data_IF_783013446407
#
_entry.id   IF_783013446407
#
_cell.length_a   1.000
_cell.length_b   1.000
_cell.length_c   1.000
_cell.angle_alpha   90.00
_cell.angle_beta   90.00
_cell.angle_gamma   90.00
#
_symmetry.space_group_name_H-M   'P 1'
#
loop_
_entity.id
_entity.type
_entity.pdbx_description
1 polymer ?
#
# COMPACT_ATOMS: atom_id res chain seq x y z
N UNK A 1 14.48 26.02 -9.48
CA UNK A 1 13.68 24.71 -9.19
C UNK A 1 12.82 24.44 -10.50
N UNK A 2 12.93 23.39 -10.92
CA UNK A 2 12.70 22.96 -12.34
C UNK A 2 11.16 23.24 -11.82
N UNK A 3 10.41 23.27 -13.24
CA UNK A 3 9.01 23.46 -13.32
C UNK A 3 8.54 21.80 -12.91
N UNK A 4 9.20 20.62 -13.02
CA UNK A 4 9.01 19.32 -12.79
C UNK A 4 8.54 19.22 -11.33
N UNK A 5 9.81 19.88 -10.06
CA UNK A 5 9.78 19.99 -8.97
C UNK A 5 8.30 20.11 -8.10
N UNK A 6 8.23 21.66 -8.97
CA UNK A 6 7.14 22.09 -8.21
C UNK A 6 5.77 20.77 -8.34
N UNK A 7 5.33 20.87 -9.33
CA UNK A 7 4.42 20.04 -9.92
C UNK A 7 4.25 19.02 -8.93
N UNK A 8 5.68 18.07 -8.81
CA UNK A 8 5.64 17.00 -7.65
C UNK A 8 5.20 17.45 -6.58
N UNK A 9 5.90 18.47 -6.36
CA UNK A 9 5.54 18.76 -4.53
C UNK A 9 4.08 19.74 -4.38
N UNK A 10 3.18 19.58 -5.30
CA UNK A 10 1.71 19.55 -5.31
C UNK A 10 1.00 18.67 -5.42
N UNK A 11 1.40 18.15 -6.05
CA UNK A 11 1.06 16.63 -6.12
C UNK A 11 0.82 15.49 -4.93
N UNK A 12 1.80 15.79 -4.45
CA UNK A 12 2.56 15.53 -3.17
C UNK A 12 1.30 15.47 -2.07
N UNK A 13 1.51 16.61 -1.87
CA UNK A 13 0.14 17.47 -1.26
C UNK A 13 -1.09 17.08 -1.20
N UNK A 14 -1.53 17.40 -2.60
CA UNK A 14 -2.70 17.11 -2.95
C UNK A 14 -3.28 15.32 -2.34
N UNK A 15 -2.15 14.64 -2.74
CA UNK A 15 -2.64 12.99 -2.71
C UNK A 15 -2.40 12.76 -1.13
N UNK A 16 -1.54 13.39 -0.22
CA UNK A 16 -1.73 13.54 1.09
C UNK A 16 -3.26 13.90 1.86
N UNK A 17 -3.36 15.20 1.13
CA UNK A 17 -4.99 15.53 1.84
C UNK A 17 -6.12 14.49 1.43
N UNK A 18 -6.20 13.88 0.08
CA UNK A 18 -6.85 13.39 -0.13
C UNK A 18 -6.91 11.43 -0.04
N UNK A 19 -5.73 11.52 0.71
CA UNK A 19 -5.29 10.40 1.54
C UNK A 19 -5.89 10.33 2.83
N UNK A 20 -6.00 11.20 3.78
CA UNK A 20 -6.04 11.49 4.91
C UNK A 20 -7.40 11.47 5.30
N UNK A 21 -8.44 11.90 3.94
CA UNK A 21 -9.73 11.71 3.99
C UNK A 21 -9.99 10.56 4.01
N UNK A 22 -9.48 8.71 3.51
CA UNK A 22 -9.89 7.98 2.97
C UNK A 22 -10.18 7.31 4.71
N UNK A 23 -10.73 6.20 4.68
CA UNK A 23 -10.97 5.55 5.46
C UNK A 23 -9.99 4.58 5.76
N UNK A 24 -9.54 3.97 6.77
CA UNK A 24 -8.56 3.14 7.18
C UNK A 24 -8.97 1.52 6.53
N UNK A 25 -9.95 1.11 5.85
CA UNK A 25 -10.36 0.33 5.08
C UNK A 25 -9.47 0.16 3.50
N UNK A 26 -10.28 1.58 2.62
CA UNK A 26 -10.11 2.27 1.48
C UNK A 26 -8.50 2.33 1.36
N UNK A 27 -7.69 2.44 2.47
CA UNK A 27 -6.42 2.99 2.40
C UNK A 27 -5.61 1.22 2.25
N UNK A 28 -6.09 0.44 3.11
CA UNK A 28 -5.33 -0.95 2.98
C UNK A 28 -5.88 -1.36 1.65
N UNK A 29 -6.61 -1.53 0.98
CA UNK A 29 -7.44 -1.54 0.17
C UNK A 29 -6.14 -1.22 -1.09
N UNK A 30 -6.06 -0.04 -1.21
CA UNK A 30 -5.32 0.74 -2.37
C UNK A 30 -3.99 0.32 -2.15
N UNK A 31 -3.15 -0.09 -0.95
CA UNK A 31 -1.79 -0.77 -0.67
C UNK A 31 -2.01 -2.23 -1.20
N UNK A 32 -2.75 -2.72 -0.90
CA UNK A 32 -3.45 -4.02 -1.84
C UNK A 32 -3.34 -4.48 -3.31
N UNK A 33 -3.91 -3.34 -3.76
CA UNK A 33 -4.03 -2.97 -5.52
C UNK A 33 -2.30 -2.71 -5.70
N UNK A 34 -1.22 -2.19 -5.13
CA UNK A 34 -0.05 -1.97 -5.50
C UNK A 34 0.89 -3.30 -5.44
N UNK A 35 0.39 -4.15 -4.29
CA UNK A 35 0.70 -5.37 -3.70
C UNK A 35 0.54 -6.07 -4.89
N UNK A 36 -0.79 -6.90 -4.95
CA UNK A 36 -1.38 -7.48 -6.01
C UNK A 36 -0.02 -7.29 -7.74
N UNK A 37 -0.20 -6.26 -7.73
CA UNK A 37 0.47 -5.44 -9.13
C UNK A 37 1.89 -6.25 -9.30
N UNK A 38 2.50 -5.98 -8.20
CA UNK A 38 3.93 -6.28 -7.41
C UNK A 38 3.71 -7.83 -8.06
N UNK A 39 3.02 -8.16 -7.38
CA UNK A 39 3.08 -10.08 -7.60
C UNK A 39 3.11 -10.50 -9.34
N UNK A 40 1.91 -9.78 -9.65
CA UNK A 40 1.75 -9.78 -11.36
C UNK A 40 3.41 -9.58 -11.84
N UNK A 41 3.53 -8.46 -12.13
CA UNK A 41 5.13 -8.41 -12.23
C UNK A 41 6.28 -9.20 -12.31
N UNK A 42 6.51 -9.61 -10.72
CA UNK A 42 7.35 -10.55 -10.06
C UNK A 42 7.36 -11.66 -11.33
N UNK A 43 5.85 -12.60 -11.62
CA UNK A 43 5.45 -13.18 -12.22
C UNK A 43 5.95 -13.50 -13.17
N UNK A 44 6.37 -12.46 -13.78
CA UNK A 44 6.49 -12.25 -15.57
C UNK A 44 7.73 -11.64 -15.78
N UNK A 45 8.47 -12.15 -14.47
CA UNK A 45 10.25 -11.42 -14.71
C UNK A 45 10.25 -10.01 -15.09
N UNK A 46 9.25 -9.36 -14.95
CA UNK A 46 9.22 -7.93 -15.09
C UNK A 46 9.91 -7.14 -13.36
N UNK A 47 10.78 -7.40 -13.09
CA UNK A 47 11.80 -6.75 -12.16
C UNK A 47 11.47 -5.50 -11.72
N UNK A 48 11.46 -4.60 -12.70
CA UNK A 48 11.30 -3.23 -13.02
C UNK A 48 10.25 -2.78 -11.80
N UNK A 49 9.28 -3.31 -12.85
CA UNK A 49 7.96 -3.46 -12.84
C UNK A 49 6.95 -3.55 -11.26
N UNK A 50 7.96 -4.42 -11.04
CA UNK A 50 7.79 -5.35 -10.09
C UNK A 50 7.60 -4.14 -8.80
N UNK A 51 9.28 -3.58 -8.49
CA UNK A 51 9.54 -2.69 -7.80
C UNK A 51 9.31 -1.43 -7.86
N UNK A 52 8.52 -1.12 -8.87
CA UNK A 52 7.72 0.11 -9.01
C UNK A 52 6.84 -0.11 -8.03
N UNK A 53 5.65 -1.34 -8.29
CA UNK A 53 4.69 -1.26 -7.71
C UNK A 53 5.10 -1.33 -5.87
N UNK A 54 5.92 -2.11 -5.38
CA UNK A 54 6.42 -2.37 -4.32
C UNK A 54 6.59 -0.77 -3.53
N UNK A 55 7.13 0.13 -4.40
CA UNK A 55 7.62 1.42 -4.31
C UNK A 55 6.06 2.35 -3.83
N UNK A 56 5.39 1.77 -4.63
CA UNK A 56 4.31 2.65 -4.60
C UNK A 56 3.39 2.23 -2.90
N UNK A 57 3.59 1.36 -2.57
CA UNK A 57 2.92 0.17 -1.71
C UNK A 57 3.61 1.22 -0.58
N UNK A 58 5.17 1.50 -0.63
CA UNK A 58 5.62 1.71 1.03
C UNK A 58 5.12 2.86 0.76
N UNK A 59 5.07 3.78 -0.41
CA UNK A 59 4.58 5.38 -0.01
C UNK A 59 3.25 5.55 0.68
N UNK A 60 2.61 4.44 -0.12
CA UNK A 60 0.92 4.85 0.23
C UNK A 60 0.98 4.54 1.71
N UNK A 61 1.51 3.22 2.14
CA UNK A 61 1.56 2.83 4.00
C UNK A 61 2.58 3.90 4.79
N UNK A 62 3.47 4.80 4.21
CA UNK A 62 3.68 5.95 4.87
C UNK A 62 2.65 6.63 4.98
N UNK A 63 1.81 7.14 4.29
CA UNK A 63 0.95 8.41 4.30
C UNK A 63 -0.20 7.54 5.01
N UNK A 64 -0.36 5.98 5.25
CA UNK A 64 -1.34 5.81 5.86
C UNK A 64 -0.71 5.96 7.58
N UNK A 65 0.06 5.40 7.91
CA UNK A 65 0.90 5.61 9.11
C UNK A 65 0.89 7.25 9.65
N UNK A 66 1.00 7.85 8.84
CA UNK A 66 0.75 9.99 9.14
C UNK A 66 -0.45 10.29 9.20
N UNK A 67 -1.24 9.32 8.81
CA UNK A 67 -2.97 9.74 9.26
C UNK A 67 -3.77 8.85 9.99
N UNK A 68 -2.78 7.95 10.84
CA UNK A 68 -3.43 6.99 12.14
C UNK A 68 -3.48 7.75 13.30
N UNK A 69 -4.86 7.13 13.64
CA UNK A 69 -5.03 7.68 15.08
C UNK A 69 -5.20 7.03 15.93
N UNK A 70 -5.11 5.32 15.24
CA UNK A 70 -5.83 4.35 16.17
C UNK A 70 -4.71 3.34 16.43
N UNK A 71 -4.66 3.72 17.44
CA UNK A 71 -3.14 2.23 17.97
C UNK A 71 -3.37 1.38 17.43
N UNK A 72 -4.02 0.51 17.14
CA UNK A 72 -4.22 -0.87 16.67
C UNK A 72 -3.76 -0.95 15.20
N UNK A 73 -4.30 -0.14 14.78
CA UNK A 73 -3.84 0.09 12.87
C UNK A 73 -2.43 0.44 12.48
N UNK A 74 -1.84 1.49 13.52
CA UNK A 74 -0.75 1.81 13.50
C UNK A 74 0.59 0.47 14.02
N UNK A 75 0.33 -0.40 14.61
CA UNK A 75 0.72 -1.47 15.03
C UNK A 75 0.21 -2.58 13.73
N UNK A 76 -0.33 -2.47 13.21
CA UNK A 76 -0.90 -3.36 11.95
C UNK A 76 0.09 -3.11 10.79
N UNK A 77 -0.47 -1.45 10.21
CA UNK A 77 0.78 -0.68 9.14
C UNK A 77 1.88 -0.89 9.12
N UNK A 78 2.56 -0.74 10.49
CA UNK A 78 4.15 -1.07 10.86
C UNK A 78 4.64 -1.64 10.44
N UNK A 79 3.61 -3.51 11.10
CA UNK A 79 3.68 -4.65 10.90
C UNK A 79 3.92 -5.26 9.68
N UNK A 80 3.40 -4.95 8.36
CA UNK A 80 2.50 -4.81 7.22
C UNK A 80 3.86 -4.27 6.29
N UNK A 81 4.52 -3.16 6.35
CA UNK A 81 5.92 -2.44 5.84
C UNK A 81 6.69 -3.63 6.40
N UNK A 82 7.19 -3.79 7.38
CA UNK A 82 8.38 -4.96 7.51
C UNK A 82 8.08 -6.16 7.02
N UNK A 83 6.90 -6.72 6.74
CA UNK A 83 6.63 -7.58 6.36
C UNK A 83 6.97 -7.68 4.92
N UNK A 84 6.39 -6.30 4.20
CA UNK A 84 6.84 -6.28 2.73
C UNK A 84 8.02 -6.16 2.19
N UNK A 85 8.58 -5.38 3.20
CA UNK A 85 9.74 -5.30 3.02
C UNK A 85 10.93 -6.91 2.99
N UNK A 86 10.64 -7.38 4.09
CA UNK A 86 11.50 -8.52 4.11
C UNK A 86 10.70 -9.59 3.04
N UNK A 87 9.94 -9.72 2.29
CA UNK A 87 9.33 -10.48 0.91
C UNK A 87 10.08 -9.97 -0.06
N UNK A 88 9.95 -8.71 -0.35
CA UNK A 88 10.26 -8.22 -1.74
C UNK A 88 11.71 -7.98 -1.64
N UNK A 89 12.41 -7.77 -1.21
CA UNK A 89 13.90 -7.17 -0.60
C UNK A 89 14.92 -8.00 0.61
N UNK A 90 13.67 -8.68 1.52
CA UNK A 90 14.72 -9.18 1.87
C UNK A 90 14.69 -10.85 2.14
N UNK A 91 14.75 -11.79 2.63
CA UNK A 91 15.15 -13.14 3.01
C UNK A 91 13.68 -13.92 3.58
N UNK A 92 12.50 -13.24 3.31
CA UNK A 92 11.50 -13.65 3.42
C UNK A 92 11.19 -14.48 5.10
N UNK A 93 11.41 -14.05 5.91
CA UNK A 93 11.90 -14.45 7.25
C UNK A 93 10.43 -14.76 8.00
N UNK A 94 9.13 -13.85 7.96
CA UNK A 94 8.07 -14.23 7.84
C UNK A 94 7.03 -15.23 7.04
N UNK A 95 7.69 -15.76 6.33
CA UNK A 95 7.32 -16.91 5.06
C UNK A 95 5.89 -16.00 5.03
N UNK A 96 6.33 -15.18 3.93
CA UNK A 96 5.19 -15.01 3.18
C UNK A 96 5.24 -15.30 1.96
N UNK A 97 3.82 -15.31 1.24
CA UNK A 97 3.64 -15.73 -0.39
C UNK A 97 2.57 -15.07 -0.99
N UNK A 98 2.37 -14.88 -1.99
CA UNK A 98 1.50 -14.27 -2.50
C UNK A 98 0.15 -14.61 -2.54
N UNK A 99 -0.27 -15.93 -2.34
CA UNK A 99 -1.06 -15.81 -1.90
C UNK A 99 -1.67 -15.79 -0.49
N UNK A 100 -1.20 -15.58 0.29
CA UNK A 100 -1.11 -15.14 1.70
C UNK A 100 -1.43 -13.35 1.96
N UNK A 101 -0.61 -13.13 0.90
CA UNK A 101 -0.94 -11.14 0.64
C UNK A 101 -2.15 -11.20 0.16
N UNK A 102 -2.59 -11.65 -0.88
CA UNK A 102 -4.33 -11.63 -1.37
C UNK A 102 -5.02 -12.14 -0.51
N UNK A 103 -4.85 -13.18 0.23
CA UNK A 103 -6.21 -13.43 1.10
C UNK A 103 -6.19 -12.23 2.08
N UNK A 104 -4.78 -11.64 2.81
CA UNK A 104 -4.70 -10.58 3.59
C UNK A 104 -5.56 -9.77 3.23
N UNK A 105 -5.05 -9.12 2.22
CA UNK A 105 -5.83 -7.79 1.32
C UNK A 105 -7.35 -8.09 1.20
N UNK A 106 -7.89 -9.31 0.76
CA UNK A 106 -9.10 -9.35 0.17
C UNK A 106 -9.97 -9.02 1.04
N UNK A 107 -9.58 -9.36 2.48
CA UNK A 107 -10.53 -8.61 3.50
C UNK A 107 -10.83 -7.37 3.13
N UNK A 108 -9.67 -6.80 3.29
CA UNK A 108 -9.38 -4.78 3.40
C UNK A 108 -10.82 -4.75 1.82
N UNK A 109 -10.54 -5.53 0.79
CA UNK A 109 -11.54 -4.92 -0.66
C UNK A 109 -12.56 -5.66 -0.32
N UNK A 110 -12.96 -6.28 0.60
CA UNK A 110 -14.49 -6.63 1.02
C UNK A 110 -15.23 -5.43 1.53
N UNK A 111 -14.31 -5.60 2.47
CA UNK A 111 -14.89 -4.26 3.47
C UNK A 111 -15.12 -2.64 2.31
N UNK A 112 -13.99 -2.69 1.78
CA UNK A 112 -14.07 -1.52 1.06
C UNK A 112 -15.33 -1.36 0.02
N UNK A 113 -15.41 -2.33 -0.53
CA UNK A 113 -16.38 -2.57 -1.49
C UNK A 113 -17.91 -2.52 -0.73
N UNK A 114 -18.09 -2.92 0.29
CA UNK A 114 -19.31 -2.79 1.14
C UNK A 114 -19.39 -1.29 1.72
N UNK A 115 -19.04 -0.66 2.13
CA UNK A 115 -18.67 0.89 2.07
C UNK A 115 -19.11 1.65 1.07
N UNK A 116 -18.90 1.60 0.22
CA UNK A 116 -18.80 2.16 -1.54
C UNK A 116 -20.78 1.56 -1.76
N UNK A 117 -21.14 0.51 -1.44
CA UNK A 117 -22.67 0.56 -1.60
C UNK A 117 -23.60 1.28 -0.43
N UNK A 118 -23.56 1.26 0.48
CA UNK A 118 -24.03 1.56 2.02
C UNK A 118 -23.71 3.50 1.80
N UNK A 119 -23.25 4.05 0.76
CA UNK A 119 -22.94 5.30 1.13
C UNK A 119 -24.24 6.43 -0.77
#
# INVERSE_FOLDING_TARGET
>A
MDKKDVTRMQHKNLTKNRWKKMIFVEQMANIGSEISRASHWRKKNNTEYSNNAVNRALELIHLTIDSISVKSHFKEVTRLREAIYDYYYGNNEFSSSDLLWQKYFDHFNYYANINKFEK
#
